data_IF_453845712628
#
_entry.id   IF_453845712628
#
_cell.length_a   1.000
_cell.length_b   1.000
_cell.length_c   1.000
_cell.angle_alpha   90.00
_cell.angle_beta   90.00
_cell.angle_gamma   90.00
#
_symmetry.space_group_name_H-M   'P 1'
#
loop_
_entity.id
_entity.type
_entity.pdbx_description
1 polymer ?
#
# COMPACT_ATOMS: atom_id res chain seq x y z
N UNK A 1 -36.45 34.88 -34.59
CA UNK A 1 -36.33 33.69 -34.10
C UNK A 1 -35.36 33.69 -32.82
N UNK A 2 -36.19 33.24 -31.64
CA UNK A 2 -35.30 32.89 -30.67
C UNK A 2 -34.90 31.63 -29.93
N UNK A 3 -33.27 32.04 -30.29
CA UNK A 3 -32.22 30.68 -29.99
C UNK A 3 -32.16 29.96 -28.98
N UNK A 4 -33.33 29.14 -28.21
CA UNK A 4 -33.16 28.04 -26.72
C UNK A 4 -31.90 27.72 -26.62
N UNK A 5 -31.13 27.82 -25.63
CA UNK A 5 -29.54 26.79 -25.87
C UNK A 5 -30.53 25.78 -25.00
N UNK A 6 -30.40 25.00 -25.50
CA UNK A 6 -30.32 23.21 -24.51
C UNK A 6 -28.99 23.36 -24.09
N UNK A 7 -29.59 23.53 -22.44
CA UNK A 7 -28.25 22.77 -21.56
C UNK A 7 -28.28 21.19 -21.41
N UNK A 8 -27.14 21.03 -22.43
CA UNK A 8 -26.59 19.36 -22.45
C UNK A 8 -26.52 18.77 -21.19
N UNK A 9 -26.61 19.71 -20.39
CA UNK A 9 -25.84 18.87 -18.87
C UNK A 9 -27.35 18.27 -18.38
N UNK A 10 -27.28 16.77 -18.88
CA UNK A 10 -28.06 16.09 -18.24
C UNK A 10 -27.68 15.18 -17.02
N UNK A 11 -28.45 15.91 -15.55
CA UNK A 11 -27.40 15.46 -14.45
C UNK A 11 -28.54 13.98 -13.86
N UNK A 12 -28.75 13.35 -14.63
CA UNK A 12 -29.54 12.11 -14.37
C UNK A 12 -28.53 10.78 -14.53
N UNK A 13 -27.62 10.80 -14.16
CA UNK A 13 -26.82 9.73 -13.92
C UNK A 13 -25.92 9.55 -12.45
N UNK A 14 -26.44 10.47 -11.51
CA UNK A 14 -25.69 10.25 -10.59
C UNK A 14 -27.06 9.11 -9.38
N UNK A 15 -26.68 7.56 -8.95
CA UNK A 15 -27.24 6.52 -8.64
C UNK A 15 -27.79 7.69 -7.36
N UNK A 16 -29.24 8.26 -6.73
CA UNK A 16 -29.53 8.36 -5.76
C UNK A 16 -29.45 7.60 -5.07
N UNK A 17 -28.16 7.19 -4.18
CA UNK A 17 -28.29 6.32 -2.62
C UNK A 17 -26.71 6.00 -2.10
N UNK A 18 -25.60 6.42 -2.68
CA UNK A 18 -24.38 6.38 -2.14
C UNK A 18 -23.87 7.63 -2.02
N UNK A 19 -23.71 8.51 -1.17
CA UNK A 19 -22.37 9.39 -1.21
C UNK A 19 -20.83 8.53 -1.88
N UNK A 20 -20.92 9.52 -2.88
CA UNK A 20 -19.37 8.59 -2.96
C UNK A 20 -18.41 9.32 -2.18
N UNK A 21 -17.86 7.99 -1.89
CA UNK A 21 -16.74 7.98 -0.59
C UNK A 21 -16.01 9.56 -1.40
N UNK A 22 -15.75 10.70 -0.48
CA UNK A 22 -14.39 11.62 -0.86
C UNK A 22 -13.76 11.42 0.01
N UNK A 23 -11.96 11.75 -0.89
CA UNK A 23 -10.76 12.23 -0.19
C UNK A 23 -10.97 13.59 0.41
N UNK A 24 -11.15 13.79 1.44
CA UNK A 24 -11.22 15.18 1.83
C UNK A 24 -9.49 16.11 1.37
N UNK A 25 -9.12 15.53 2.17
CA UNK A 25 -7.45 15.91 2.66
C UNK A 25 -6.39 14.37 1.88
N UNK A 26 -5.02 14.66 1.16
CA UNK A 26 -4.10 14.01 0.23
C UNK A 26 -2.89 14.70 0.57
N UNK A 27 -1.65 13.88 0.76
CA UNK A 27 -0.47 14.26 0.85
C UNK A 27 0.23 14.44 -0.33
N UNK A 28 0.58 15.62 -1.33
CA UNK A 28 1.88 14.95 -2.25
C UNK A 28 2.89 14.57 -2.14
N UNK A 29 3.13 13.50 -2.68
CA UNK A 29 4.47 12.74 -2.02
C UNK A 29 5.68 13.10 -3.72
N UNK A 30 6.55 13.12 -3.74
CA UNK A 30 7.63 13.49 -4.81
C UNK A 30 9.03 13.03 -4.84
N UNK A 31 9.32 12.02 -6.26
CA UNK A 31 10.09 11.96 -5.77
C UNK A 31 10.94 12.60 -7.21
N UNK A 32 11.24 13.63 -7.75
CA UNK A 32 11.55 14.31 -8.40
C UNK A 32 12.98 14.18 -9.29
N UNK A 33 13.81 13.62 -8.83
CA UNK A 33 15.11 13.75 -8.72
C UNK A 33 15.29 12.11 -9.07
N UNK A 34 14.53 11.01 -8.73
CA UNK A 34 14.74 9.71 -9.26
C UNK A 34 16.13 9.02 -7.98
N UNK A 35 16.35 9.96 -7.19
CA UNK A 35 17.53 9.57 -6.78
C UNK A 35 17.10 9.68 -4.94
N UNK A 36 16.23 9.53 -4.70
CA UNK A 36 15.67 9.36 -3.35
C UNK A 36 15.64 10.36 -2.14
N UNK A 37 15.42 11.51 -2.81
CA UNK A 37 15.37 12.46 -1.50
C UNK A 37 14.21 13.20 -1.33
N UNK A 38 13.11 12.37 -2.31
CA UNK A 38 11.68 12.27 -2.11
C UNK A 38 10.92 12.83 -1.11
N UNK A 39 9.77 12.97 -0.59
CA UNK A 39 9.19 13.12 0.65
C UNK A 39 8.77 12.04 0.92
N UNK A 40 8.94 11.87 2.49
CA UNK A 40 8.04 10.83 3.16
C UNK A 40 7.71 10.78 4.33
N UNK A 41 7.08 10.40 5.00
CA UNK A 41 6.88 9.99 6.46
C UNK A 41 7.90 8.99 7.67
N UNK A 42 8.14 9.52 8.48
CA UNK A 42 8.80 8.17 9.33
C UNK A 42 8.59 8.12 10.80
N UNK A 43 8.89 7.11 11.36
CA UNK A 43 8.51 6.71 12.49
C UNK A 43 9.35 5.44 12.91
N UNK A 44 10.11 5.68 14.33
CA UNK A 44 10.45 4.69 15.16
C UNK A 44 9.63 4.75 16.14
N UNK A 45 9.36 3.46 16.60
CA UNK A 45 8.00 3.10 17.45
C UNK A 45 9.13 2.99 18.90
N UNK A 46 8.91 3.15 20.02
CA UNK A 46 9.37 3.42 21.58
C UNK A 46 9.31 1.76 21.90
N UNK A 47 8.45 1.34 21.52
CA UNK A 47 8.04 -0.27 22.41
C UNK A 47 7.44 -1.01 21.17
N UNK A 48 7.42 -1.77 21.11
CA UNK A 48 6.95 -2.83 19.98
C UNK A 48 5.42 -3.37 20.25
N UNK A 49 4.60 -3.10 19.24
CA UNK A 49 3.26 -3.59 19.43
C UNK A 49 2.68 -5.29 19.10
N UNK A 50 1.89 -5.22 18.45
CA UNK A 50 1.17 -6.72 18.18
C UNK A 50 1.98 -6.79 16.69
N UNK A 51 3.08 -8.01 16.25
CA UNK A 51 3.96 -8.42 15.12
C UNK A 51 3.38 -9.82 14.82
N UNK A 52 2.46 -10.13 14.72
CA UNK A 52 1.34 -11.06 14.16
C UNK A 52 -0.15 -10.78 13.94
N UNK A 53 -0.18 -9.74 14.38
CA UNK A 53 -2.05 -9.35 14.02
C UNK A 53 -1.60 -7.44 13.69
N UNK A 54 -1.84 -7.11 12.13
CA UNK A 54 -2.68 -5.73 12.06
C UNK A 54 -3.21 -5.12 10.84
N UNK A 55 -3.99 -4.27 10.44
CA UNK A 55 -3.65 -3.53 9.27
C UNK A 55 -3.41 -2.24 8.67
N UNK A 56 -3.15 -2.20 7.33
CA UNK A 56 -2.46 -1.42 7.03
C UNK A 56 -3.72 -0.96 5.90
N UNK A 57 -4.34 0.52 5.57
CA UNK A 57 -4.78 1.05 4.52
C UNK A 57 -4.80 2.31 4.36
N UNK A 58 -4.34 2.38 2.96
CA UNK A 58 -4.05 3.68 2.24
C UNK A 58 -4.49 3.64 1.26
N UNK A 59 -5.60 5.63 0.73
CA UNK A 59 -6.01 5.82 -0.85
C UNK A 59 -4.85 6.47 -1.82
N UNK A 60 -4.55 5.75 -2.28
CA UNK A 60 -3.22 6.71 -3.44
C UNK A 60 -3.92 6.56 -4.89
N UNK A 61 -3.34 7.92 -5.36
CA UNK A 61 -4.01 8.76 -7.01
C UNK A 61 -1.90 8.81 -7.49
N UNK A 62 -2.23 9.30 -9.07
CA UNK A 62 -1.12 9.55 -9.59
C UNK A 62 -0.13 9.18 -9.04
N UNK A 63 -0.24 7.29 -8.70
CA UNK A 63 1.00 6.83 -9.85
C UNK A 63 1.62 6.55 -11.17
N UNK A 64 2.97 6.67 -11.24
CA UNK A 64 3.91 6.68 -12.79
C UNK A 64 3.19 5.88 -12.89
N UNK A 65 2.94 6.20 -14.50
CA UNK A 65 2.52 4.92 -15.18
C UNK A 65 3.47 3.71 -15.44
N UNK A 66 3.50 2.75 -15.66
CA UNK A 66 4.47 1.68 -15.33
C UNK A 66 5.82 2.10 -16.53
N UNK A 67 7.14 1.77 -16.36
CA UNK A 67 8.08 2.00 -17.15
C UNK A 67 9.47 0.74 -17.18
N UNK A 68 9.16 0.16 -17.55
CA UNK A 68 10.49 -1.07 -17.69
C UNK A 68 12.09 -0.70 -17.28
N UNK A 69 12.41 0.48 -17.67
CA UNK A 69 13.03 1.32 -17.48
C UNK A 69 13.69 2.15 -16.21
N UNK A 70 11.97 2.25 -15.19
CA UNK A 70 12.39 2.91 -14.75
C UNK A 70 12.71 1.79 -13.07
N UNK A 71 13.66 2.26 -12.12
CA UNK A 71 13.44 1.82 -10.91
C UNK A 71 12.44 2.02 -9.93
N UNK A 72 11.78 2.65 -10.18
CA UNK A 72 10.67 3.19 -9.63
C UNK A 72 9.45 2.09 -9.12
N UNK A 73 9.74 1.31 -7.56
CA UNK A 73 8.15 0.87 -6.98
C UNK A 73 8.03 1.90 -5.79
N UNK A 74 7.01 2.37 -6.41
CA UNK A 74 5.88 3.28 -5.26
C UNK A 74 6.09 2.47 -4.02
N UNK A 75 6.60 2.55 -3.15
CA UNK A 75 6.55 2.39 -1.81
C UNK A 75 5.97 3.21 -1.39
N UNK A 76 4.46 2.29 -0.76
CA UNK A 76 3.07 2.60 0.21
C UNK A 76 3.63 2.52 1.67
N UNK A 77 4.87 1.62 2.27
CA UNK A 77 4.77 1.77 3.42
C UNK A 77 6.18 0.87 3.17
N UNK A 78 7.26 0.98 3.60
CA UNK A 78 9.03 0.19 4.08
C UNK A 78 9.03 0.06 5.23
N UNK A 79 9.05 -0.70 5.88
CA UNK A 79 9.99 -0.89 7.62
C UNK A 79 11.65 -1.64 7.01
N UNK A 80 12.56 -1.34 8.09
CA UNK A 80 13.41 -2.12 8.00
C UNK A 80 13.34 -2.86 9.03
N UNK A 81 14.44 -4.33 8.46
CA UNK A 81 14.18 -5.48 9.23
C UNK A 81 14.82 -5.28 10.25
N UNK A 82 16.87 -4.98 9.71
CA UNK A 82 18.04 -5.18 10.53
C UNK A 82 19.15 -3.90 9.95
N UNK A 83 19.27 -3.43 11.10
CA UNK A 83 20.49 -2.60 10.53
C UNK A 83 21.79 -2.78 9.97
N UNK A 84 22.11 -4.12 9.51
CA UNK A 84 23.23 -4.46 9.10
C UNK A 84 22.83 -5.53 8.08
N UNK A 85 21.84 -6.06 7.33
CA UNK A 85 21.66 -6.53 6.29
C UNK A 85 20.69 -6.11 5.75
N UNK A 86 20.12 -6.82 4.24
CA UNK A 86 18.94 -6.53 3.34
C UNK A 86 18.33 -7.16 3.63
N UNK A 87 17.43 -6.94 5.14
CA UNK A 87 16.11 -7.28 5.87
C UNK A 87 15.43 -5.98 5.57
N UNK A 88 13.89 -6.77 5.13
CA UNK A 88 13.16 -5.32 4.80
C UNK A 88 11.80 -6.11 4.80
N UNK A 89 10.63 -5.15 5.09
CA UNK A 89 9.02 -5.50 4.71
C UNK A 89 9.24 -4.19 3.54
N UNK A 90 8.06 -4.55 2.75
CA UNK A 90 7.72 -3.28 2.00
C UNK A 90 6.25 -3.66 1.57
N UNK A 91 5.49 -2.73 1.58
CA UNK A 91 4.12 -3.08 0.55
C UNK A 91 4.32 -1.36 -0.56
N UNK A 92 3.95 -1.77 -1.94
CA UNK A 92 4.29 -1.24 -3.13
C UNK A 92 3.89 -1.67 -4.12
N UNK A 93 3.63 -0.51 -5.06
CA UNK A 93 2.81 -1.04 -6.29
C UNK A 93 4.21 -0.76 -7.38
N UNK A 94 4.84 -1.96 -7.66
CA UNK A 94 6.06 -2.49 -8.11
C UNK A 94 6.03 -1.67 -9.83
N UNK A 95 7.42 -1.34 -10.21
CA UNK A 95 7.27 -0.76 -11.30
C UNK A 95 6.68 -1.44 -12.88
N UNK A 96 6.40 -2.62 -12.86
CA UNK A 96 5.08 -3.08 -13.77
C UNK A 96 3.62 -3.13 -13.37
N UNK A 97 3.80 -2.18 -12.49
CA UNK A 97 1.69 -1.95 -12.02
C UNK A 97 1.49 -2.86 -11.21
N UNK A 98 2.26 -3.95 -10.38
CA UNK A 98 1.08 -5.04 -9.60
C UNK A 98 1.42 -4.15 -8.20
N UNK A 99 0.55 -5.00 -7.45
CA UNK A 99 0.64 -5.01 -6.07
C UNK A 99 1.35 -6.02 -5.39
N UNK A 100 2.69 -5.34 -4.76
CA UNK A 100 3.48 -6.30 -3.99
C UNK A 100 4.10 -6.49 -2.72
N UNK A 101 3.86 -7.57 -1.92
CA UNK A 101 3.84 -7.24 -0.32
C UNK A 101 4.52 -8.39 -0.15
N UNK A 102 5.59 -7.68 0.50
CA UNK A 102 7.16 -8.90 1.16
C UNK A 102 7.52 -8.83 2.28
N UNK A 103 8.43 -9.75 2.91
CA UNK A 103 9.43 -9.36 4.04
C UNK A 103 10.03 -10.46 3.91
N UNK A 104 11.84 -10.36 4.06
CA UNK A 104 12.69 -10.98 3.22
C UNK A 104 13.42 -10.48 4.82
N UNK A 105 14.03 -11.96 5.57
CA UNK A 105 14.81 -11.91 6.45
C UNK A 105 16.15 -13.02 6.59
N UNK A 106 16.37 -13.20 7.28
CA UNK A 106 18.01 -14.27 7.18
C UNK A 106 17.72 -15.40 6.56
N UNK A 107 16.23 -15.98 6.66
CA UNK A 107 16.00 -17.09 5.89
C UNK A 107 15.68 -17.03 4.10
N UNK A 108 15.38 -15.68 3.69
CA UNK A 108 14.93 -15.19 2.33
C UNK A 108 13.71 -14.68 3.01
N UNK A 109 12.93 -14.57 1.86
CA UNK A 109 11.34 -14.09 1.89
C UNK A 109 10.82 -15.69 2.92
N UNK A 110 10.12 -14.37 4.22
CA UNK A 110 9.36 -14.92 5.39
C UNK A 110 8.15 -15.15 4.59
N UNK A 111 7.31 -14.15 3.54
CA UNK A 111 6.35 -14.20 2.56
C UNK A 111 6.61 -13.14 1.21
N UNK A 112 6.02 -13.96 0.68
CA UNK A 112 5.56 -12.77 -1.10
C UNK A 112 4.36 -13.44 -1.88
N UNK A 113 3.66 -12.19 -1.94
CA UNK A 113 2.47 -11.99 -2.52
C UNK A 113 2.50 -10.76 -3.88
N UNK A 114 2.49 -11.29 -5.12
CA UNK A 114 2.35 -9.88 -5.99
C UNK A 114 1.03 -10.27 -6.71
N UNK A 115 0.15 -9.65 -7.34
CA UNK A 115 -0.43 -9.32 -8.04
C UNK A 115 -0.89 -9.74 -9.12
N UNK A 116 -1.79 -10.63 -9.74
CA UNK A 116 -1.52 -10.75 -11.18
C UNK A 116 -2.40 -9.41 -11.98
N UNK A 117 -3.21 -8.62 -11.11
CA UNK A 117 -3.89 -7.22 -11.38
C UNK A 117 -2.97 -6.20 -11.76
N UNK A 118 -3.26 -5.00 -12.61
CA UNK A 118 -2.32 -3.97 -12.79
C UNK A 118 -3.00 -2.75 -12.44
N UNK A 119 -2.14 -1.72 -11.76
CA UNK A 119 -2.56 -0.56 -10.86
C UNK A 119 -1.93 0.51 -11.71
N UNK A 120 -2.74 0.99 -13.08
CA UNK A 120 -1.86 1.71 -14.49
C UNK A 120 -2.44 3.01 -14.50
N UNK A 121 -3.27 3.18 -13.92
CA UNK A 121 -4.36 4.71 -14.07
C UNK A 121 -3.95 5.53 -13.26
N UNK A 122 -3.25 6.97 -13.70
CA UNK A 122 -2.59 7.56 -12.81
C UNK A 122 -3.71 8.54 -12.55
N UNK A 123 -4.80 8.71 -12.77
CA UNK A 123 -6.55 9.37 -12.84
C UNK A 123 -6.85 8.75 -11.60
N UNK A 124 -7.25 7.92 -11.32
CA UNK A 124 -7.86 7.02 -10.90
C UNK A 124 -7.63 6.99 -9.07
N UNK A 125 -8.27 7.09 -8.05
CA UNK A 125 -7.94 6.48 -6.92
C UNK A 125 -7.72 4.93 -6.30
N UNK A 126 -7.14 4.83 -5.97
CA UNK A 126 -6.90 2.93 -5.20
C UNK A 126 -7.22 3.22 -3.90
N UNK A 127 -7.79 2.19 -3.48
CA UNK A 127 -8.10 2.11 -1.76
C UNK A 127 -7.26 0.59 -1.63
N UNK A 128 -6.12 0.85 -1.20
CA UNK A 128 -5.53 -0.50 -1.09
C UNK A 128 -5.19 -0.83 0.86
N UNK A 129 -5.70 -1.92 1.19
CA UNK A 129 -6.11 -3.09 2.47
C UNK A 129 -4.89 -3.68 2.47
N UNK A 130 -4.13 -3.89 3.41
CA UNK A 130 -3.65 -5.48 3.94
C UNK A 130 -3.75 -5.96 5.57
N UNK A 131 -4.07 -7.00 5.58
CA UNK A 131 -4.26 -7.06 6.74
C UNK A 131 -3.11 -8.37 6.62
N UNK A 132 -2.52 -8.69 8.05
CA UNK A 132 -1.69 -9.46 8.84
C UNK A 132 -2.31 -10.08 9.90
N UNK A 133 -1.95 -11.63 9.94
CA UNK A 133 -2.84 -12.24 10.81
C UNK A 133 -2.15 -14.24 10.89
N UNK A 134 -0.84 -13.89 11.04
CA UNK A 134 0.14 -15.11 10.70
C UNK A 134 -0.27 -16.04 12.13
N UNK A 135 -0.96 -15.77 12.97
CA UNK A 135 -1.80 -16.46 14.26
C UNK A 135 -3.09 -17.61 13.25
N UNK A 136 -3.15 -17.22 12.07
CA UNK A 136 -4.63 -17.97 11.54
C UNK A 136 -4.16 -19.31 11.26
N UNK A 137 -4.78 -20.43 11.33
CA UNK A 137 -4.32 -21.43 11.12
C UNK A 137 -4.43 -22.17 9.60
N UNK A 138 -5.71 -20.89 8.61
CA UNK A 138 -5.45 -21.29 7.02
C UNK A 138 -4.57 -20.20 6.43
N UNK A 139 -3.30 -20.68 5.93
CA UNK A 139 -2.53 -20.53 5.02
C UNK A 139 -2.78 -18.89 4.40
N UNK A 140 -3.70 -19.41 3.26
CA UNK A 140 -4.09 -18.04 2.46
C UNK A 140 -5.34 -17.08 3.39
N UNK A 141 -5.12 -17.22 4.54
CA UNK A 141 -5.84 -16.43 5.35
C UNK A 141 -5.28 -15.35 6.52
N UNK A 142 -3.67 -15.78 6.40
CA UNK A 142 -2.70 -15.19 6.81
C UNK A 142 -2.22 -13.82 6.45
N UNK A 143 -2.07 -13.55 4.99
CA UNK A 143 -2.60 -12.15 4.74
C UNK A 143 -3.87 -12.02 3.31
N UNK A 144 -4.19 -10.91 3.44
CA UNK A 144 -5.29 -10.84 2.62
C UNK A 144 -5.00 -9.22 2.37
N UNK A 145 -4.78 -9.49 0.86
CA UNK A 145 -4.87 -7.64 0.47
C UNK A 145 -6.34 -7.57 -0.59
N UNK A 146 -6.82 -5.98 -0.49
CA UNK A 146 -7.61 -5.50 -1.29
C UNK A 146 -6.89 -4.58 -2.29
N UNK A 147 -7.96 -4.64 -3.23
CA UNK A 147 -8.29 -2.85 -3.45
C UNK A 147 -9.79 -2.70 -4.28
N UNK A 148 -10.11 -1.84 -3.71
CA UNK A 148 -11.20 -1.05 -3.71
C UNK A 148 -12.55 -2.05 -3.48
N UNK A 149 -12.12 -2.33 -2.09
CA UNK A 149 -13.09 -3.30 -1.13
C UNK A 149 -12.75 -4.87 -1.77
N UNK A 150 -12.47 -5.05 -2.74
CA UNK A 150 -12.24 -6.39 -3.91
C UNK A 150 -10.89 -6.76 -3.39
N UNK A 151 -11.23 -8.21 -2.37
CA UNK A 151 -10.18 -9.47 -1.95
C UNK A 151 -9.24 -9.78 -3.31
N UNK A 152 -7.72 -9.59 -3.24
CA UNK A 152 -7.54 -10.11 -4.46
C UNK A 152 -7.21 -11.34 -4.26
N UNK A 153 -7.81 -12.19 -4.77
CA UNK A 153 -7.21 -13.87 -5.19
C UNK A 153 -6.22 -14.17 -6.11
N UNK A 154 -6.25 -13.79 -7.59
CA UNK A 154 -4.93 -14.56 -8.39
C UNK A 154 -3.74 -13.47 -8.52
N UNK A 155 -2.75 -14.20 -7.97
CA UNK A 155 -1.18 -13.69 -7.56
C UNK A 155 -0.22 -14.69 -8.48
N UNK A 156 0.78 -13.85 -9.00
CA UNK A 156 1.53 -13.87 -9.76
C UNK A 156 3.23 -15.33 -9.20
N UNK A 157 2.71 -14.42 -7.66
CA UNK A 157 3.89 -14.72 -6.66
C UNK A 157 3.10 -14.88 -5.94
N UNK A 158 3.06 -16.24 -4.85
CA UNK A 158 1.69 -16.38 -4.02
C UNK A 158 2.06 -17.05 -2.78
N UNK A 159 3.39 -16.41 -1.71
CA UNK A 159 3.78 -17.07 -1.16
C UNK A 159 3.59 -16.52 0.47
N UNK A 160 2.80 -17.72 1.30
CA UNK A 160 2.32 -16.92 2.63
C UNK A 160 2.77 -17.31 3.96
N UNK A 161 3.13 -16.39 5.07
CA UNK A 161 4.27 -16.82 5.90
C UNK A 161 3.85 -18.07 6.87
N UNK A 162 4.63 -18.73 7.57
CA UNK A 162 4.58 -19.57 8.24
C UNK A 162 3.83 -19.15 8.93
N UNK A 163 3.45 -20.03 10.19
CA UNK A 163 2.24 -19.33 11.18
C UNK A 163 2.91 -18.92 12.23
N UNK A 164 2.50 -17.99 13.18
CA UNK A 164 3.28 -17.64 14.09
C UNK A 164 4.50 -16.65 13.28
N UNK A 165 4.67 -16.39 12.47
CA UNK A 165 5.55 -15.38 11.39
C UNK A 165 5.34 -14.25 12.27
N UNK A 166 6.30 -13.64 13.25
CA UNK A 166 6.50 -11.84 13.56
C UNK A 166 6.75 -11.11 12.33
N UNK A 167 5.82 -9.94 11.66
CA UNK A 167 6.34 -8.94 10.89
C UNK A 167 7.03 -7.99 11.62
N UNK A 168 7.85 -7.46 10.31
CA UNK A 168 8.91 -6.26 11.12
C UNK A 168 7.56 -4.93 11.34
N UNK A 169 6.86 -5.13 10.97
CA UNK A 169 5.83 -3.72 11.42
C UNK A 169 5.45 -3.80 12.95
N UNK A 170 5.29 -2.78 13.64
CA UNK A 170 5.40 -2.90 14.79
C UNK A 170 6.44 -2.99 15.80
N UNK A 171 7.84 -3.49 15.31
CA UNK A 171 9.37 -3.53 15.93
C UNK A 171 9.36 -2.09 16.22
N UNK A 172 10.71 -2.17 16.87
CA UNK A 172 11.07 -0.81 17.21
C UNK A 172 12.05 -0.51 15.98
N UNK A 173 11.60 -0.29 15.12
CA UNK A 173 12.81 -0.37 13.93
C UNK A 173 11.82 1.34 12.92
N UNK A 174 12.47 1.65 11.90
CA UNK A 174 12.15 2.72 11.06
C UNK A 174 11.03 1.88 10.31
N UNK A 175 9.88 2.77 10.54
CA UNK A 175 8.65 2.57 9.28
C UNK A 175 8.88 4.28 8.89
N UNK A 176 8.90 3.44 7.34
CA UNK A 176 8.35 4.89 6.51
C UNK A 176 7.05 4.84 5.02
N UNK A 177 6.37 5.77 4.90
CA UNK A 177 5.58 5.79 4.53
C UNK A 177 6.32 6.88 3.15
N UNK A 178 5.91 6.27 1.82
CA UNK A 178 6.36 6.92 0.59
C UNK A 178 7.93 6.32 0.25
N UNK A 179 8.47 5.45 1.78
CA UNK A 179 10.02 5.49 0.74
C UNK A 179 10.38 3.79 1.44
N UNK A 180 11.69 3.42 0.81
CA UNK A 180 12.39 2.18 1.13
C UNK A 180 13.41 2.49 2.65
N UNK A 181 13.03 1.65 3.55
CA UNK A 181 13.77 1.27 4.53
C UNK A 181 14.45 0.05 4.23
N UNK A 182 15.59 0.13 4.44
CA UNK A 182 16.94 -1.29 5.34
C UNK A 182 17.63 -1.08 5.35
N UNK A 183 18.85 -1.24 6.26
CA UNK A 183 20.41 -1.23 6.91
C UNK A 183 20.24 -0.29 7.55
N UNK A 184 19.18 0.43 8.32
CA UNK A 184 19.04 1.37 9.56
C UNK A 184 18.44 2.33 8.85
N UNK A 185 18.30 2.67 7.74
CA UNK A 185 18.31 4.09 6.81
C UNK A 185 17.00 3.63 6.27
N UNK A 186 17.18 5.12 5.31
CA UNK A 186 15.96 5.03 4.38
C UNK A 186 16.40 5.27 2.70
N UNK A 187 16.23 4.58 2.23
CA UNK A 187 17.27 3.97 0.87
C UNK A 187 16.59 5.17 -0.57
N UNK A 188 17.39 5.39 -1.26
CA UNK A 188 17.30 5.96 -2.81
C UNK A 188 16.32 5.06 -4.01
N UNK A 189 16.07 3.81 -3.62
CA UNK A 189 16.01 2.88 -4.31
C UNK A 189 14.16 3.09 -4.40
N UNK A 190 13.16 3.64 -4.28
CA UNK A 190 11.54 3.25 -4.50
C UNK A 190 11.31 4.65 -3.22
N UNK A 191 10.86 5.58 -3.87
CA UNK A 191 9.99 6.44 -2.98
C UNK A 191 8.74 6.98 -4.11
N UNK A 192 7.88 6.90 -3.21
CA UNK A 192 6.51 7.16 -3.91
C UNK A 192 6.58 8.42 -4.60
N UNK A 193 6.02 8.54 -5.63
CA UNK A 193 5.53 9.50 -6.56
C UNK A 193 4.12 9.45 -6.96
N UNK A 194 3.33 10.51 -6.11
CA UNK A 194 1.62 10.39 -6.30
C UNK A 194 0.98 11.26 -5.16
N UNK A 195 0.06 11.05 -4.88
CA UNK A 195 -0.63 10.96 -3.64
C UNK A 195 -1.22 9.97 -2.76
N UNK A 196 -1.26 10.70 -1.62
CA UNK A 196 -1.94 9.45 -0.33
C UNK A 196 -2.83 10.39 0.39
N UNK A 197 -3.34 9.50 0.82
CA UNK A 197 -5.00 10.11 1.29
C UNK A 197 -5.36 8.71 2.54
N UNK A 198 -5.72 9.38 4.13
CA UNK A 198 -6.42 8.27 4.85
C UNK A 198 -5.16 7.07 5.22
N UNK A 199 -4.20 7.14 5.04
CA UNK A 199 -3.59 6.19 5.67
C UNK A 199 -3.83 6.01 7.19
N UNK A 200 -4.05 4.95 7.44
CA UNK A 200 -4.63 3.85 8.48
C UNK A 200 -3.50 2.95 8.79
N UNK A 201 -2.97 2.40 10.04
CA UNK A 201 -2.33 1.68 10.78
C UNK A 201 -3.66 1.16 11.94
N UNK A 202 -3.48 0.20 11.89
CA UNK A 202 -4.26 -0.94 13.26
C UNK A 202 -3.69 -2.11 14.04
N UNK A 203 -3.30 -1.55 14.72
CA UNK A 203 -2.75 -2.56 16.01
C UNK A 203 -3.59 -3.58 16.52
N UNK A 204 -2.94 -5.09 16.32
CA UNK A 204 -3.47 -6.19 16.84
C UNK A 204 -4.76 -6.52 16.27
N UNK A 205 -5.29 -5.50 15.33
CA UNK A 205 -6.12 -6.73 14.51
C UNK A 205 -6.59 -6.56 13.56
N UNK A 206 -7.28 -7.53 12.35
CA UNK A 206 -7.39 -7.53 11.35
C UNK A 206 -9.01 -7.41 10.91
N UNK A 207 -8.61 -6.02 10.29
CA UNK A 207 -9.82 -5.39 9.49
C UNK A 207 -10.13 -5.85 8.38
N UNK A 208 -11.71 -5.45 7.80
CA UNK A 208 -12.11 -5.66 6.48
C UNK A 208 -12.01 -4.35 5.64
N UNK A 209 -11.79 -3.98 4.31
CA UNK A 209 -11.84 -2.91 3.66
C UNK A 209 -13.07 -2.03 4.22
N UNK A 210 -14.47 -2.62 4.54
CA UNK A 210 -15.43 -1.49 4.65
C UNK A 210 -15.26 -0.91 6.08
N UNK A 211 -14.35 -1.29 7.19
CA UNK A 211 -13.74 0.04 8.23
C UNK A 211 -13.28 0.95 7.78
N UNK A 212 -12.86 0.97 6.54
CA UNK A 212 -12.00 2.27 5.92
C UNK A 212 -12.79 3.33 5.44
N UNK A 213 -13.94 2.96 4.99
CA UNK A 213 -15.01 3.35 4.19
C UNK A 213 -15.60 2.93 3.06
N UNK A 214 -16.52 3.48 2.86
CA UNK A 214 -17.61 2.79 1.24
C UNK A 214 -16.31 2.44 0.07
N UNK A 215 -16.68 1.39 -0.39
CA UNK A 215 -16.38 0.63 -1.71
C UNK A 215 -17.54 0.42 -2.49
#
# INVERSE_FOLDING_TARGET
GSLRLMSLINSTAIPSGASAYEIEQSLRFEDTAKNGTGSYLERTPTSAGNLKRWTYSCWTKGLPAPNANSHETQILLGVDGNDSNDYYLWLSISNDGTFDFRQISASGYDFRKISTALFRDPSAWYHFVVTYDSANGTAEDRIKMYVNGERITSFGTNANPNQNVDSFVNQTRIHAIGRFAYNGDLKENGALNGYLGEVNFIDGTAKAPTDFGET
#
